data_IF_232483730449
#
_entry.id   IF_232483730449
#
_cell.length_a   1.000
_cell.length_b   1.000
_cell.length_c   1.000
_cell.angle_alpha   90.00
_cell.angle_beta   90.00
_cell.angle_gamma   90.00
#
_symmetry.space_group_name_H-M   'P 1'
#
loop_
_entity.id
_entity.type
_entity.pdbx_description
1 polymer ?
#
# COMPACT_ATOMS: atom_id res chain seq x y z
N UNK A 1 31.54 3.22 -4.40
CA UNK A 1 30.52 4.83 -3.70
C UNK A 1 29.07 4.08 -4.01
N UNK A 2 28.36 4.39 -2.69
CA UNK A 2 26.71 3.56 -3.11
C UNK A 2 26.15 4.71 -4.05
N UNK A 3 25.29 3.61 -4.77
CA UNK A 3 24.55 4.03 -5.86
C UNK A 3 22.81 4.20 -5.56
N UNK A 4 22.45 5.33 -4.67
CA UNK A 4 20.90 5.35 -3.51
C UNK A 4 19.54 5.09 -5.05
N UNK A 5 20.18 5.41 -6.69
CA UNK A 5 18.86 5.19 -7.11
C UNK A 5 18.79 3.90 -7.32
N UNK A 6 20.34 2.52 -7.49
CA UNK A 6 20.30 1.48 -7.54
C UNK A 6 19.13 0.43 -6.38
N UNK A 7 19.62 0.96 -4.58
CA UNK A 7 18.40 0.75 -4.12
C UNK A 7 16.91 0.83 -3.69
N UNK A 8 16.80 2.35 -4.94
CA UNK A 8 15.25 2.39 -4.97
C UNK A 8 14.62 1.82 -5.57
N UNK A 9 15.75 1.69 -7.30
CA UNK A 9 15.12 0.48 -8.06
C UNK A 9 14.36 -0.55 -7.43
N UNK A 10 15.69 -1.90 -6.47
CA UNK A 10 15.48 -2.77 -5.70
C UNK A 10 14.34 -2.67 -4.76
N UNK A 11 13.87 -1.67 -3.71
CA UNK A 11 13.12 -1.53 -3.04
C UNK A 11 11.56 -1.67 -3.62
N UNK A 12 11.57 -0.82 -4.83
CA UNK A 12 10.37 -0.88 -5.60
C UNK A 12 9.80 -2.42 -6.44
N UNK A 13 10.83 -2.58 -7.22
CA UNK A 13 10.94 -4.49 -7.62
C UNK A 13 10.45 -5.18 -6.67
N UNK A 14 11.29 -5.04 -5.16
CA UNK A 14 10.74 -6.15 -4.15
C UNK A 14 9.35 -5.87 -3.61
N UNK A 15 8.67 -4.71 -3.58
CA UNK A 15 7.39 -4.33 -3.35
C UNK A 15 6.75 -4.80 -4.07
N UNK A 16 6.64 -4.78 -5.31
CA UNK A 16 6.15 -5.50 -6.66
C UNK A 16 5.67 -6.94 -6.71
N UNK A 17 7.10 -7.44 -6.26
CA UNK A 17 7.82 -8.62 -7.47
C UNK A 17 7.41 -8.85 -8.57
N UNK A 18 7.32 -7.83 -9.37
CA UNK A 18 7.07 -7.87 -11.16
C UNK A 18 7.79 -6.67 -11.26
N UNK A 19 8.30 -7.16 -12.36
CA UNK A 19 9.23 -6.05 -13.26
C UNK A 19 8.58 -5.17 -13.70
N UNK A 20 7.95 -5.90 -14.79
CA UNK A 20 6.80 -4.59 -15.26
C UNK A 20 5.71 -3.36 -14.39
N UNK A 21 5.51 -4.09 -13.38
CA UNK A 21 4.62 -3.04 -12.53
C UNK A 21 5.49 -1.99 -12.01
N UNK A 22 6.92 -2.26 -11.53
CA UNK A 22 7.94 -1.67 -10.72
C UNK A 22 8.48 -0.56 -11.90
N UNK A 23 8.52 -1.11 -13.19
CA UNK A 23 9.06 -0.13 -14.17
C UNK A 23 7.79 1.29 -14.65
N UNK A 24 6.47 0.85 -14.20
CA UNK A 24 5.20 1.66 -14.28
C UNK A 24 5.20 2.56 -13.20
N UNK A 25 5.72 2.00 -12.32
CA UNK A 25 5.86 3.07 -11.17
C UNK A 25 6.60 3.95 -10.82
N UNK A 26 8.12 3.47 -11.46
CA UNK A 26 9.22 3.91 -11.93
C UNK A 26 9.64 4.99 -13.29
N UNK A 27 8.21 5.03 -13.58
CA UNK A 27 8.42 5.47 -14.80
C UNK A 27 9.75 5.38 -16.04
N UNK A 28 10.69 3.95 -15.64
CA UNK A 28 11.58 3.83 -16.61
C UNK A 28 11.29 2.17 -17.28
N UNK A 29 12.18 2.17 -18.48
CA UNK A 29 11.81 1.14 -19.21
C UNK A 29 12.06 -0.42 -18.42
N UNK A 30 11.20 -1.43 -18.86
CA UNK A 30 11.68 -2.97 -18.16
C UNK A 30 13.26 -3.44 -18.18
N UNK A 31 13.69 -3.28 -19.52
CA UNK A 31 15.32 -3.73 -19.62
C UNK A 31 15.95 -2.93 -18.85
N UNK A 32 15.80 -1.33 -18.30
CA UNK A 32 16.44 -0.75 -17.39
C UNK A 32 16.49 -0.85 -15.89
N UNK A 33 15.23 -1.11 -15.78
CA UNK A 33 15.13 -2.25 -14.22
C UNK A 33 15.78 -3.20 -13.97
N UNK A 34 15.90 -4.07 -14.83
CA UNK A 34 16.54 -5.48 -15.47
C UNK A 34 17.92 -4.87 -15.09
N UNK A 35 18.50 -4.15 -15.76
CA UNK A 35 19.83 -3.85 -15.62
C UNK A 35 20.07 -2.90 -14.40
N UNK A 36 19.18 -1.75 -13.78
CA UNK A 36 19.90 -1.58 -12.35
C UNK A 36 19.94 -2.61 -11.38
N UNK A 37 18.84 -3.92 -11.87
CA UNK A 37 19.16 -5.20 -10.51
C UNK A 37 20.60 -5.46 -10.46
N UNK A 38 20.63 -6.38 -11.94
CA UNK A 38 21.91 -6.82 -12.27
C UNK A 38 22.96 -6.37 -11.78
N UNK A 39 23.28 -4.37 -12.31
CA UNK A 39 24.28 -3.79 -11.72
C UNK A 39 24.44 -4.42 -9.68
N UNK A 40 23.16 -3.97 -9.01
CA UNK A 40 23.36 -4.31 -7.80
C UNK A 40 23.81 -5.24 -7.58
N UNK A 41 22.99 -6.41 -7.87
CA UNK A 41 23.16 -7.21 -7.56
C UNK A 41 25.16 -8.01 -7.89
N UNK A 42 25.45 -7.46 -9.02
CA UNK A 42 26.96 -7.37 -8.90
C UNK A 42 28.05 -6.80 -8.11
N UNK A 43 27.78 -5.41 -7.95
CA UNK A 43 28.62 -4.44 -6.89
C UNK A 43 28.21 -4.71 -5.87
N UNK A 44 27.13 -5.89 -5.20
CA UNK A 44 27.05 -6.40 -4.27
C UNK A 44 27.63 -7.90 -3.79
N UNK A 45 28.23 -8.35 -4.67
CA UNK A 45 28.35 -9.88 -5.45
C UNK A 45 27.47 -10.90 -4.66
N UNK A 46 25.91 -10.59 -5.31
CA UNK A 46 24.68 -10.92 -4.20
C UNK A 46 23.45 -11.14 -4.85
N UNK A 47 23.30 -12.79 -5.11
CA UNK A 47 21.36 -12.59 -5.73
C UNK A 47 20.78 -12.33 -5.04
N UNK A 48 19.64 -11.03 -5.15
CA UNK A 48 18.85 -10.60 -4.68
C UNK A 48 17.04 -11.72 -4.75
N UNK A 49 17.04 -11.68 -6.32
CA UNK A 49 16.00 -12.11 -6.62
C UNK A 49 16.49 -13.37 -7.33
N UNK A 50 15.51 -14.26 -7.45
CA UNK A 50 14.99 -15.76 -8.18
C UNK A 50 13.67 -15.58 -8.79
N UNK A 51 14.18 -16.45 -9.82
CA UNK A 51 12.59 -16.88 -10.56
C UNK A 51 12.48 -18.21 -9.90
N UNK A 52 10.72 -18.14 -10.25
CA UNK A 52 10.08 -19.32 -9.80
C UNK A 52 8.43 -19.60 -10.37
N UNK A 53 8.18 -20.67 -10.35
CA UNK A 53 6.70 -21.41 -11.31
C UNK A 53 5.81 -20.04 -10.90
N UNK A 54 5.92 -19.37 -9.37
CA UNK A 54 4.78 -18.39 -9.54
C UNK A 54 5.47 -16.87 -9.69
N UNK A 55 6.52 -16.89 -10.35
CA UNK A 55 6.92 -15.48 -10.72
C UNK A 55 8.48 -14.94 -10.05
N UNK A 56 8.59 -13.74 -10.03
CA UNK A 56 9.57 -13.19 -8.96
C UNK A 56 9.68 -13.50 -7.58
N UNK A 57 10.66 -14.02 -6.95
CA UNK A 57 10.83 -13.83 -5.48
C UNK A 57 12.33 -13.15 -5.44
N UNK A 58 12.43 -12.43 -4.20
CA UNK A 58 13.68 -12.32 -3.24
C UNK A 58 14.33 -13.81 -2.85
N UNK A 59 15.54 -13.34 -2.77
CA UNK A 59 16.61 -14.55 -2.10
C UNK A 59 15.87 -14.35 -0.46
N UNK A 60 16.54 -14.83 0.67
CA UNK A 60 17.03 -15.02 2.25
C UNK A 60 17.71 -13.59 1.98
N UNK A 61 18.67 -13.46 1.21
CA UNK A 61 20.02 -12.12 1.89
C UNK A 61 18.83 -11.03 1.05
N UNK A 62 18.53 -10.94 -0.37
CA UNK A 62 17.20 -10.28 -1.01
C UNK A 62 16.35 -9.82 -0.24
N UNK A 63 15.57 -10.59 0.97
CA UNK A 63 14.77 -10.23 1.50
C UNK A 63 15.48 -9.44 3.11
N UNK A 64 16.45 -9.87 3.66
CA UNK A 64 17.29 -9.21 4.74
C UNK A 64 17.86 -7.66 4.17
N UNK A 65 17.75 -7.87 3.22
CA UNK A 65 18.61 -6.41 2.10
C UNK A 65 17.18 -5.79 2.04
N UNK A 66 16.17 -6.12 1.92
CA UNK A 66 14.85 -4.93 1.62
C UNK A 66 13.88 -4.75 2.87
N UNK A 67 14.17 -5.56 4.22
CA UNK A 67 14.15 -5.14 5.80
C UNK A 67 14.62 -4.69 5.86
N UNK A 68 16.34 -4.15 5.55
CA UNK A 68 16.84 -2.72 6.09
C UNK A 68 16.75 -1.84 5.26
N UNK A 69 16.28 -1.59 4.26
CA UNK A 69 16.31 -0.56 3.05
C UNK A 69 15.01 0.13 3.16
N UNK A 70 13.79 -0.66 3.07
CA UNK A 70 12.67 -0.23 2.86
C UNK A 70 12.16 0.93 3.56
N UNK A 71 12.64 1.11 5.04
CA UNK A 71 12.08 2.41 5.97
C UNK A 71 13.56 3.42 5.53
N UNK A 72 14.58 3.23 5.69
CA UNK A 72 15.61 4.25 4.94
C UNK A 72 15.02 5.08 3.56
N UNK A 73 15.00 3.78 2.80
CA UNK A 73 14.84 4.46 1.26
C UNK A 73 13.36 5.82 1.20
N UNK A 74 12.26 5.03 2.26
CA UNK A 74 10.93 5.38 2.20
C UNK A 74 11.16 7.40 3.28
N UNK A 75 11.83 7.00 3.79
CA UNK A 75 12.49 8.49 4.81
C UNK A 75 13.15 9.59 3.79
N UNK A 76 14.08 9.17 2.60
CA UNK A 76 14.82 9.63 1.94
C UNK A 76 13.83 10.23 0.83
N UNK A 77 12.95 9.57 0.37
CA UNK A 77 11.92 9.74 -0.38
C UNK A 77 11.12 11.08 -0.42
N UNK A 78 10.77 10.55 1.20
CA UNK A 78 9.91 11.52 1.85
C UNK A 78 10.77 12.99 2.30
N UNK A 79 11.94 12.62 2.22
CA UNK A 79 12.46 14.13 2.65
C UNK A 79 12.68 14.72 1.15
N UNK A 80 13.20 14.47 0.44
CA UNK A 80 13.53 15.08 -1.06
C UNK A 80 11.97 15.69 -1.37
N UNK A 81 11.03 14.65 -1.01
CA UNK A 81 9.24 15.47 -1.47
C UNK A 81 9.34 16.39 -0.91
N UNK A 82 9.85 16.77 0.34
CA UNK A 82 9.55 18.33 1.52
C UNK A 82 10.33 19.22 0.28
N UNK A 83 11.44 18.70 0.11
CA UNK A 83 12.06 20.42 -0.97
C UNK A 83 12.15 20.25 -2.00
N UNK A 84 11.25 19.08 -3.32
CA UNK A 84 10.67 19.08 -4.63
C UNK A 84 8.92 20.25 -4.18
N UNK A 85 8.96 21.00 -5.33
CA UNK A 85 7.51 21.00 -5.45
C UNK A 85 6.37 20.30 -5.99
N UNK A 86 7.37 18.88 -6.20
CA UNK A 86 5.78 17.79 -6.09
C UNK A 86 5.84 17.58 -4.76
N UNK A 87 4.22 17.36 -4.04
CA UNK A 87 4.01 17.17 -2.92
C UNK A 87 3.36 15.36 -3.40
N UNK A 88 3.57 14.37 -3.24
CA UNK A 88 2.88 13.23 -2.78
C UNK A 88 2.10 12.89 -1.61
N UNK A 89 1.33 12.60 -1.42
CA UNK A 89 0.40 11.91 -0.39
C UNK A 89 -0.46 10.65 -0.93
N UNK A 90 -0.07 9.91 -0.19
CA UNK A 90 0.17 8.07 -0.34
C UNK A 90 -1.52 7.71 0.55
N UNK A 91 -2.11 7.65 0.00
CA UNK A 91 -3.59 7.47 0.76
C UNK A 91 -3.94 5.46 1.00
N UNK A 92 -4.12 4.95 1.95
CA UNK A 92 -4.72 3.85 1.92
C UNK A 92 -6.34 3.56 2.11
N UNK A 93 -6.57 2.75 1.76
CA UNK A 93 -8.20 2.37 2.01
C UNK A 93 -8.76 1.14 1.34
N UNK A 94 -9.73 0.74 2.03
CA UNK A 94 -10.86 -0.04 1.34
C UNK A 94 -10.99 0.41 0.27
N UNK A 95 -11.49 -0.59 -1.19
CA UNK A 95 -12.80 0.29 -2.06
C UNK A 95 -13.90 0.70 -1.49
N UNK A 96 -14.48 -0.09 -0.94
CA UNK A 96 -15.74 0.99 -0.71
C UNK A 96 -15.87 1.88 0.34
N UNK A 97 -14.67 2.16 0.97
CA UNK A 97 -14.84 3.62 1.91
C UNK A 97 -14.53 4.58 0.39
N UNK A 98 -13.54 4.33 -0.71
CA UNK A 98 -12.91 5.47 -1.36
C UNK A 98 -14.38 5.43 -2.54
N UNK A 99 -15.23 4.66 -2.74
CA UNK A 99 -16.70 5.63 -3.11
C UNK A 99 -16.84 6.43 -2.54
N UNK A 100 -17.19 6.04 -1.29
CA UNK A 100 -17.84 7.03 -0.45
C UNK A 100 -17.22 8.20 0.38
N UNK A 101 -15.77 8.17 0.44
CA UNK A 101 -15.51 9.45 0.83
C UNK A 101 -15.09 10.20 0.07
N UNK A 102 -14.74 9.64 -1.24
CA UNK A 102 -13.54 10.01 -2.50
C UNK A 102 -14.35 10.99 -3.85
N UNK A 103 -15.37 10.50 -3.86
CA UNK A 103 -16.13 11.02 -5.05
C UNK A 103 -15.87 12.78 -5.28
N UNK A 104 -16.43 13.12 -4.50
CA UNK A 104 -16.78 15.11 -4.70
C UNK A 104 -15.39 15.19 -3.63
N UNK A 105 -15.26 14.92 -3.23
CA UNK A 105 -13.94 15.62 -2.11
C UNK A 105 -12.42 15.32 -2.90
N UNK A 106 -12.41 14.74 -3.97
CA UNK A 106 -10.56 13.98 -4.40
C UNK A 106 -11.18 15.93 -5.73
N UNK A 107 -12.12 15.64 -6.61
CA UNK A 107 -12.30 16.24 -7.55
C UNK A 107 -12.41 17.83 -6.85
N UNK A 108 -12.83 18.93 -5.92
CA UNK A 108 -12.17 19.67 -4.99
C UNK A 108 -11.29 19.69 -4.46
N UNK A 109 -10.14 18.75 -3.97
CA UNK A 109 -9.08 18.75 -3.37
C UNK A 109 -8.08 19.06 -4.79
N UNK A 110 -8.22 18.78 -6.03
CA UNK A 110 -7.52 18.71 -7.63
C UNK A 110 -7.62 20.35 -7.73
N UNK A 111 -8.66 20.95 -7.16
CA UNK A 111 -9.01 22.26 -8.01
C UNK A 111 -8.28 23.44 -6.92
N UNK A 112 -7.77 22.80 -5.46
CA UNK A 112 -7.60 24.03 -4.51
C UNK A 112 -6.15 23.36 -4.36
N UNK A 113 -5.52 22.37 -4.92
CA UNK A 113 -4.39 21.74 -4.76
C UNK A 113 -3.91 21.07 -5.92
N UNK A 114 -3.62 21.79 -7.12
CA UNK A 114 -3.01 21.20 -8.14
C UNK A 114 -1.84 20.61 -8.32
N UNK A 115 -0.83 21.19 -7.45
CA UNK A 115 0.86 20.58 -7.15
C UNK A 115 0.42 19.35 -6.25
N UNK A 116 -0.57 18.64 -5.88
CA UNK A 116 -0.55 17.48 -5.07
C UNK A 116 -0.81 16.26 -5.41
N UNK A 117 -0.73 15.07 -5.61
CA UNK A 117 -0.28 14.16 -6.00
C UNK A 117 -1.06 12.81 -5.46
N UNK A 118 -2.34 12.51 -5.83
CA UNK A 118 -2.60 11.49 -4.63
C UNK A 118 -2.65 10.32 -4.81
N UNK A 119 -1.95 9.33 -4.06
CA UNK A 119 -1.80 7.85 -4.47
C UNK A 119 -2.94 7.17 -3.91
N UNK A 120 -3.45 6.18 -4.08
CA UNK A 120 -4.59 5.66 -3.76
C UNK A 120 -3.92 4.07 -3.80
N UNK A 121 -4.14 3.21 -2.59
CA UNK A 121 -3.67 2.01 -2.18
C UNK A 121 -4.77 1.81 -1.77
N UNK A 122 -5.43 -0.13 -2.05
CA UNK A 122 -6.30 -0.91 -1.41
C UNK A 122 -5.36 -1.90 -1.32
N UNK A 123 -5.30 -2.06 0.21
CA UNK A 123 -4.96 -3.31 1.14
C UNK A 123 -6.12 -3.38 2.26
N UNK A 124 -5.39 -4.44 2.67
CA UNK A 124 -6.74 -4.85 4.35
C UNK A 124 -6.03 -4.06 5.34
N UNK A 125 -6.87 -3.53 6.38
CA UNK A 125 -6.38 -2.60 7.50
C UNK A 125 -5.17 -2.54 8.44
N UNK A 126 -5.00 -4.25 8.82
CA UNK A 126 -3.91 -4.80 9.06
C UNK A 126 -2.45 -3.80 8.13
N UNK A 127 -2.64 -4.64 7.37
CA UNK A 127 -1.87 -4.18 6.02
C UNK A 127 -1.34 -2.73 5.94
N UNK A 128 -2.28 -2.12 5.56
CA UNK A 128 -2.49 -0.26 5.24
C UNK A 128 -1.89 0.32 6.64
N UNK A 129 -2.13 -0.55 7.80
CA UNK A 129 -1.38 0.36 9.12
C UNK A 129 -0.12 -0.32 9.62
N UNK A 130 0.09 -1.11 8.70
CA UNK A 130 2.22 -1.31 8.94
C UNK A 130 2.29 -0.62 7.68
N UNK A 131 1.83 -0.57 6.86
CA UNK A 131 2.71 0.53 5.79
C UNK A 131 2.68 2.00 6.00
N UNK A 132 1.23 2.61 7.08
CA UNK A 132 1.63 3.80 7.78
C UNK A 132 2.32 3.72 8.51
N UNK A 133 2.89 2.88 9.02
CA UNK A 133 3.87 3.03 10.37
C UNK A 133 5.38 2.65 9.98
N UNK A 134 5.61 1.91 8.92
CA UNK A 134 6.83 2.14 7.92
C UNK A 134 6.96 3.63 7.14
N UNK A 135 5.68 4.40 6.95
CA UNK A 135 5.99 5.08 6.17
C UNK A 135 5.77 5.32 4.48
N UNK A 136 5.15 4.57 4.54
CA UNK A 136 4.87 4.09 3.02
C UNK A 136 3.05 4.39 2.75
N UNK A 137 2.95 4.63 3.53
CA UNK A 137 1.16 5.69 3.56
C UNK A 137 1.18 6.80 4.50
N UNK A 138 0.47 7.64 4.00
CA UNK A 138 0.80 8.88 4.51
C UNK A 138 -0.28 9.07 5.75
N UNK A 139 -1.66 8.79 4.94
CA UNK A 139 -2.78 8.45 6.31
C UNK A 139 -3.47 6.88 5.43
N UNK A 140 -4.35 6.59 6.46
CA UNK A 140 -5.08 5.25 5.80
C UNK A 140 -6.90 5.57 6.15
N UNK A 141 -7.84 5.48 5.76
CA UNK A 141 -9.26 5.56 5.92
C UNK A 141 -9.68 3.72 6.18
N UNK A 142 -9.84 3.47 7.49
CA UNK A 142 -10.32 2.32 7.83
C UNK A 142 -11.51 2.03 8.63
N UNK A 143 -11.70 1.13 9.18
CA UNK A 143 -12.64 0.70 10.47
C UNK A 143 -11.84 0.91 11.39
N UNK A 144 -12.18 1.47 13.16
CA UNK A 144 -10.73 0.99 14.05
C UNK A 144 -10.76 -0.41 14.35
N UNK A 145 -9.81 -1.12 14.21
CA UNK A 145 -9.31 -1.71 14.98
C UNK A 145 -9.21 -1.45 16.26
N UNK A 146 -9.49 -2.68 17.16
CA UNK A 146 -9.77 -2.40 18.60
C UNK A 146 -8.09 -3.34 19.30
N UNK A 147 -7.89 -4.09 18.71
CA UNK A 147 -6.64 -5.14 18.90
C UNK A 147 -5.23 -4.68 18.22
N UNK A 148 -5.48 -3.57 17.34
CA UNK A 148 -4.28 -3.40 16.37
C UNK A 148 -3.63 -2.16 17.52
N UNK A 149 -2.37 -1.98 18.40
CA UNK A 149 -1.38 -0.88 18.65
C UNK A 149 -0.52 -1.04 17.61
N UNK A 150 -0.22 0.55 16.88
CA UNK A 150 0.30 0.98 16.46
C UNK A 150 0.70 2.49 17.02
N UNK A 151 2.55 2.50 16.87
CA UNK A 151 3.28 3.65 17.67
C UNK A 151 2.86 4.51 16.86
N UNK A 152 3.20 5.41 17.42
CA UNK A 152 3.37 7.15 16.45
C UNK A 152 2.22 7.35 15.25
N UNK A 153 0.75 7.02 15.79
CA UNK A 153 -0.55 7.31 14.93
C UNK A 153 -1.24 8.03 15.71
N UNK A 154 -1.65 8.88 15.22
CA UNK A 154 -3.08 9.85 15.33
C UNK A 154 -3.99 9.16 14.92
N UNK A 155 -4.97 9.19 15.54
CA UNK A 155 -6.21 8.83 15.36
C UNK A 155 -7.46 9.82 14.85
N UNK A 156 -8.20 9.70 14.11
CA UNK A 156 -9.11 10.89 13.71
C UNK A 156 -10.39 10.13 13.58
N UNK A 157 -11.72 10.44 14.42
CA UNK A 157 -13.11 10.11 13.78
C UNK A 157 -13.82 10.49 13.12
N UNK A 158 -13.87 10.38 11.86
CA UNK A 158 -14.66 10.80 10.49
C UNK A 158 -16.04 11.00 11.17
N UNK A 159 -16.44 9.76 11.31
CA UNK A 159 -17.79 9.27 11.63
C UNK A 159 -18.34 7.69 12.30
N UNK A 160 -19.73 7.51 11.72
CA UNK A 160 -19.99 5.67 12.08
C UNK A 160 -20.60 5.18 10.63
N UNK A 161 -20.22 4.02 10.47
CA UNK A 161 -20.69 3.03 9.27
C UNK A 161 -21.61 2.21 10.34
N UNK A 162 -22.72 2.11 9.43
CA UNK A 162 -23.63 1.22 9.75
C UNK A 162 -23.95 -0.06 9.05
N UNK A 163 -23.61 -0.95 9.40
CA UNK A 163 -23.16 -2.15 8.70
C UNK A 163 -25.30 -3.05 8.18
N UNK A 164 -25.56 -3.11 7.54
CA UNK A 164 -26.88 -3.84 7.54
C UNK A 164 -27.14 -5.02 6.67
N UNK A 165 -27.34 -6.21 7.59
CA UNK A 165 -27.56 -7.59 6.45
C UNK A 165 -28.64 -7.48 5.30
N UNK A 166 -28.30 -8.02 4.72
CA UNK A 166 -28.75 -7.81 3.00
C UNK A 166 -29.04 -9.85 2.85
N UNK A 167 -30.65 -9.76 2.47
CA UNK A 167 -30.89 -10.94 2.02
C UNK A 167 -31.85 -11.42 1.06
N UNK A 168 -31.51 -12.59 0.10
CA UNK A 168 -32.60 -12.79 -0.65
C UNK A 168 -33.84 -12.29 -0.72
N UNK A 169 -34.59 -11.99 -1.61
CA UNK A 169 -36.39 -11.72 -1.17
C UNK A 169 -37.24 -12.75 -0.59
N UNK A 170 -36.39 -14.02 -1.10
CA UNK A 170 -37.08 -15.74 -1.22
C UNK A 170 -36.19 -15.92 -0.05
N UNK A 171 -35.35 -15.57 1.01
CA UNK A 171 -34.57 -16.41 1.64
C UNK A 171 -35.53 -16.28 3.34
N UNK A 172 -35.08 -17.68 3.61
CA UNK A 172 -36.20 -17.73 5.09
C UNK A 172 -36.01 -16.67 6.31
N UNK A 173 -34.88 -15.94 6.17
CA UNK A 173 -34.62 -14.41 6.99
C UNK A 173 -34.96 -13.53 6.39
N UNK A 174 -35.97 -12.96 5.20
CA UNK A 174 -36.83 -12.14 4.26
C UNK A 174 -38.05 -12.16 5.34
N UNK A 175 -37.26 -10.34 5.56
CA UNK A 175 -38.61 -9.36 6.54
C UNK A 175 -38.71 -10.38 8.05
N UNK A 176 -37.76 -11.25 8.11
CA UNK A 176 -38.13 -11.41 9.85
C UNK A 176 -36.41 -10.86 10.71
N UNK A 177 -36.65 -10.62 12.15
CA UNK A 177 -35.58 -10.39 13.16
C UNK A 177 -34.74 -11.83 13.29
N UNK A 178 -33.80 -11.80 13.09
CA UNK A 178 -32.85 -12.78 12.74
C UNK A 178 -31.98 -12.66 14.21
N UNK A 179 -31.58 -13.78 15.37
CA UNK A 179 -30.34 -13.41 15.78
C UNK A 179 -29.55 -13.78 15.28
N UNK A 180 -28.36 -13.47 15.83
CA UNK A 180 -27.23 -14.06 15.63
C UNK A 180 -26.88 -15.58 15.57
N UNK A 181 -27.44 -16.35 16.60
CA UNK A 181 -27.47 -17.80 16.83
C UNK A 181 -27.79 -18.40 15.62
N UNK A 182 -29.31 -17.92 15.05
CA UNK A 182 -29.66 -18.45 13.53
C UNK A 182 -28.92 -17.99 12.79
N UNK A 183 -28.11 -16.96 12.33
CA UNK A 183 -27.24 -17.16 11.31
C UNK A 183 -25.88 -17.65 11.11
N UNK A 184 -25.53 -17.98 12.38
CA UNK A 184 -24.38 -19.14 12.79
C UNK A 184 -24.48 -20.26 12.55
N UNK A 185 -26.01 -21.04 12.67
CA UNK A 185 -25.98 -21.87 12.27
C UNK A 185 -26.88 -22.22 10.62
N UNK A 186 -26.84 -21.49 10.10
CA UNK A 186 -27.42 -21.31 8.22
C UNK A 186 -26.26 -21.22 7.61
N UNK A 187 -24.96 -21.43 8.15
CA UNK A 187 -23.82 -21.70 7.20
C UNK A 187 -23.29 -22.58 7.42
#
# INVERSE_FOLDING_TARGET
MINLELYKIFVEVANELNVTKASEHLNISQPSVTKHIKNLENELNLTLFKRSNKGLRLTDIGLELYESLKNPINEIIRIDSKFTNEKNINIGSHNHLLNIIFGDCISKFYLEYPNINLNLKCAETIEMLKMLENGELDIVFSKKVNDFKVKNIEYLKLGFLNDIFICNKNSNFANKIVSKQELEEAT
#
